data_IF_974011878498
#
_entry.id   IF_974011878498
#
_cell.length_a   1.000
_cell.length_b   1.000
_cell.length_c   1.000
_cell.angle_alpha   90.00
_cell.angle_beta   90.00
_cell.angle_gamma   90.00
#
_symmetry.space_group_name_H-M   'P 1'
#
loop_
_entity.id
_entity.type
_entity.pdbx_description
1 polymer ?
#
# COMPACT_ATOMS: atom_id res chain seq x y z
N UNK A 1 -24.43 11.46 1.87
CA UNK A 1 -24.04 11.87 1.44
C UNK A 1 -22.82 11.05 1.75
N UNK A 2 -22.59 10.70 1.22
CA UNK A 2 -21.85 9.89 1.44
C UNK A 2 -20.21 10.99 1.40
N UNK A 3 -20.21 11.14 2.30
CA UNK A 3 -18.96 11.71 2.27
C UNK A 3 -18.10 10.84 3.42
N UNK A 4 -19.02 9.75 3.74
CA UNK A 4 -18.48 9.20 4.34
C UNK A 4 -17.12 7.98 4.46
N UNK A 5 -16.77 8.83 2.43
CA UNK A 5 -15.83 7.17 2.64
C UNK A 5 -14.34 8.16 2.24
N UNK A 6 -14.12 9.30 2.55
CA UNK A 6 -12.84 10.14 2.59
C UNK A 6 -12.66 9.54 3.80
N UNK A 7 -11.57 9.18 3.40
CA UNK A 7 -10.31 8.13 4.95
C UNK A 7 -8.88 8.73 4.56
N UNK A 8 -8.35 8.73 5.77
CA UNK A 8 -7.12 8.79 5.92
C UNK A 8 -5.90 7.87 6.33
N UNK A 9 -4.97 7.96 5.13
CA UNK A 9 -3.76 6.44 5.69
C UNK A 9 -2.79 7.49 6.37
N UNK A 10 -2.26 7.18 7.58
CA UNK A 10 -1.08 7.59 8.14
C UNK A 10 0.03 7.19 8.14
N UNK A 11 1.38 7.75 7.63
CA UNK A 11 2.48 6.85 7.45
C UNK A 11 3.61 8.03 8.17
N UNK A 12 4.76 7.11 8.62
CA UNK A 12 5.25 8.37 8.73
C UNK A 12 6.42 8.32 7.72
N UNK A 13 7.37 9.23 7.94
CA UNK A 13 8.39 9.70 6.86
C UNK A 13 9.63 8.65 6.30
N UNK A 14 9.93 7.84 7.43
CA UNK A 14 11.09 6.95 7.51
C UNK A 14 10.13 5.42 6.62
N UNK A 15 8.73 5.34 7.19
CA UNK A 15 8.48 4.38 6.48
C UNK A 15 8.17 4.50 4.85
N UNK A 16 7.55 5.90 4.13
CA UNK A 16 7.33 6.37 3.60
C UNK A 16 8.56 5.92 2.21
N UNK A 17 9.90 6.08 3.01
CA UNK A 17 11.15 6.59 2.26
C UNK A 17 11.38 5.13 2.22
N UNK A 18 11.14 4.39 3.07
CA UNK A 18 11.40 2.77 2.38
C UNK A 18 11.02 2.22 1.62
N UNK A 19 8.98 2.78 1.30
CA UNK A 19 8.48 2.22 0.30
C UNK A 19 9.15 2.59 -1.10
N UNK A 20 9.93 4.02 -1.10
CA UNK A 20 10.71 4.79 -2.46
C UNK A 20 11.57 3.79 -2.40
N UNK A 21 12.27 3.71 -2.01
CA UNK A 21 13.85 3.05 -1.91
C UNK A 21 13.31 1.29 -2.86
N UNK A 22 12.74 0.92 -1.61
CA UNK A 22 12.24 -0.42 -2.45
C UNK A 22 11.65 -0.07 -3.66
N UNK A 23 10.93 0.95 -4.16
CA UNK A 23 10.49 1.04 -5.32
C UNK A 23 11.69 1.03 -6.41
N UNK A 24 12.81 2.45 -5.75
CA UNK A 24 13.66 2.35 -6.63
C UNK A 24 14.38 1.13 -6.98
N UNK A 25 14.81 0.21 -5.99
CA UNK A 25 15.85 -0.79 -6.10
C UNK A 25 15.27 -1.83 -7.21
N UNK A 26 14.13 -2.05 -7.04
CA UNK A 26 13.80 -2.93 -8.11
C UNK A 26 13.58 -2.67 -9.48
N UNK A 27 13.26 -1.14 -9.69
CA UNK A 27 13.13 -0.34 -10.85
C UNK A 27 14.10 -1.34 -11.67
N UNK A 28 13.80 -1.69 -13.06
CA UNK A 28 12.55 -1.51 -13.57
C UNK A 28 11.35 -2.12 -13.59
N UNK A 29 11.69 -3.19 -12.29
CA UNK A 29 10.07 -4.07 -12.24
C UNK A 29 9.79 -3.51 -11.28
N UNK A 30 8.43 -4.21 -10.74
CA UNK A 30 7.37 -3.71 -9.89
C UNK A 30 7.91 -4.47 -8.30
N UNK A 31 8.06 -3.31 -7.55
CA UNK A 31 8.23 -3.77 -6.16
C UNK A 31 6.88 -4.45 -5.32
N UNK A 32 6.94 -4.78 -4.33
CA UNK A 32 5.39 -5.11 -3.39
C UNK A 32 6.00 -5.45 -1.83
N UNK A 33 5.16 -4.94 -1.24
CA UNK A 33 5.12 -5.05 0.09
C UNK A 33 3.62 -5.39 0.59
N UNK A 34 3.54 -5.47 2.21
CA UNK A 34 2.01 -5.57 3.12
C UNK A 34 2.70 -4.46 3.98
N UNK A 35 1.32 -3.89 3.98
CA UNK A 35 1.49 -2.32 4.85
C UNK A 35 0.68 -3.13 6.48
N UNK A 36 1.80 -2.81 7.61
CA UNK A 36 0.96 -3.58 8.88
C UNK A 36 1.43 -2.24 9.44
N UNK A 37 0.00 -2.49 10.55
CA UNK A 37 -0.40 -1.21 11.30
C UNK A 37 -1.96 -1.33 12.29
N UNK A 38 -2.41 -0.31 12.23
CA UNK A 38 -3.51 -0.45 12.97
C UNK A 38 -5.24 0.36 12.35
N UNK A 39 -5.99 -0.58 12.75
CA UNK A 39 -7.13 -0.02 11.63
C UNK A 39 -7.93 1.80 12.91
N UNK A 40 -8.32 2.28 12.05
CA UNK A 40 -9.06 3.36 13.33
C UNK A 40 -10.07 2.54 14.14
N UNK A 41 -10.49 3.51 15.14
CA UNK A 41 -11.41 2.91 16.07
C UNK A 41 -12.78 2.95 15.61
N UNK A 42 -13.36 2.29 15.92
CA UNK A 42 -15.65 2.28 15.32
C UNK A 42 -15.85 3.15 16.13
N UNK A 43 -15.24 3.16 17.74
CA UNK A 43 -15.67 4.15 18.49
C UNK A 43 -15.20 5.20 18.66
N UNK A 44 -14.23 5.25 17.45
CA UNK A 44 -13.68 6.65 17.45
C UNK A 44 -13.72 7.27 16.16
N UNK A 45 -14.96 7.96 15.53
CA UNK A 45 -14.51 8.59 14.19
C UNK A 45 -13.18 9.39 13.70
N UNK A 46 -13.00 9.58 14.51
CA UNK A 46 -11.69 10.80 14.41
C UNK A 46 -10.37 9.51 13.91
N UNK A 47 -10.59 8.71 14.07
CA UNK A 47 -9.19 8.12 14.60
C UNK A 47 -8.74 7.04 12.76
N UNK A 48 -7.78 7.45 12.12
CA UNK A 48 -7.39 6.71 11.14
C UNK A 48 -6.69 5.63 11.47
N UNK A 49 -6.52 5.02 10.06
CA UNK A 49 -5.56 4.04 9.66
C UNK A 49 -3.96 4.58 10.10
N UNK A 50 -3.04 4.01 10.15
CA UNK A 50 -2.25 3.85 10.47
C UNK A 50 -1.01 2.87 10.49
N UNK A 51 0.27 2.78 9.27
CA UNK A 51 1.00 1.87 9.08
C UNK A 51 2.21 2.57 9.74
N UNK A 52 2.63 1.08 10.89
CA UNK A 52 3.60 0.99 11.44
C UNK A 52 4.62 0.42 11.39
N UNK A 53 4.04 -0.50 10.13
CA UNK A 53 5.61 -1.73 10.08
C UNK A 53 5.07 -1.80 8.31
N UNK A 54 6.35 -2.40 7.84
CA UNK A 54 6.28 -2.73 6.41
C UNK A 54 6.98 -4.13 6.27
N UNK A 55 6.22 -5.00 5.60
CA UNK A 55 6.59 -6.53 4.60
C UNK A 55 7.22 -6.37 3.79
N UNK A 56 8.32 -6.15 3.43
CA UNK A 56 8.65 -6.29 2.03
C UNK A 56 8.27 -7.84 1.26
N UNK A 57 7.99 -8.11 0.21
CA UNK A 57 7.67 -9.20 -0.52
C UNK A 57 8.79 -8.89 -1.81
N UNK A 58 8.68 -10.42 -2.05
CA UNK A 58 9.67 -10.52 -3.42
C UNK A 58 8.66 -10.87 -4.75
N UNK A 59 8.84 -9.97 -5.68
CA UNK A 59 7.93 -10.03 -7.27
C UNK A 59 8.31 -11.64 -7.49
N UNK A 60 7.16 -12.33 -7.64
CA UNK A 60 7.52 -13.70 -8.50
C UNK A 60 6.81 -14.09 -9.64
N UNK A 61 6.09 -12.94 -10.21
CA UNK A 61 5.64 -13.01 -11.46
C UNK A 61 6.99 -12.98 -12.60
N UNK A 62 6.81 -14.33 -13.58
CA UNK A 62 7.96 -14.68 -14.54
C UNK A 62 7.48 -14.05 -15.84
N UNK A 63 6.02 -13.73 -15.93
CA UNK A 63 5.92 -13.91 -17.14
C UNK A 63 5.59 -12.04 -17.18
N UNK A 64 5.87 -11.21 -16.66
CA UNK A 64 5.29 -9.81 -16.89
C UNK A 64 5.40 -9.47 -15.16
N UNK A 65 7.13 -9.13 -15.21
CA UNK A 65 7.34 -8.60 -13.56
C UNK A 65 7.60 -7.25 -13.51
N UNK A 66 7.71 -6.52 -15.05
CA UNK A 66 8.12 -5.18 -14.64
C UNK A 66 7.34 -4.54 -14.87
N UNK A 67 5.50 -4.89 -14.94
CA UNK A 67 4.18 -4.39 -14.98
C UNK A 67 3.57 -4.60 -14.23
N UNK A 68 3.48 -6.01 -13.88
CA UNK A 68 2.83 -6.69 -12.81
C UNK A 68 3.40 -7.20 -11.26
N UNK A 69 2.69 -7.23 -10.10
CA UNK A 69 3.51 -8.56 -9.14
C UNK A 69 2.17 -9.13 -8.53
N UNK A 70 3.13 -10.41 -7.90
CA UNK A 70 1.96 -11.58 -7.57
C UNK A 70 2.31 -11.63 -6.07
N UNK A 71 0.74 -11.61 -5.37
CA UNK A 71 1.31 -12.01 -4.26
C UNK A 71 0.49 -13.15 -3.57
N UNK A 72 1.21 -13.85 -3.47
CA UNK A 72 0.97 -15.65 -3.21
C UNK A 72 0.18 -15.68 -1.85
N UNK A 73 -0.97 -16.71 -1.63
CA UNK A 73 -1.50 -16.92 0.00
C UNK A 73 -0.65 -17.56 1.00
N UNK A 74 0.31 -17.84 0.68
CA UNK A 74 1.30 -17.71 1.23
C UNK A 74 2.40 -16.63 1.85
N UNK A 75 2.39 -15.80 0.74
CA UNK A 75 2.57 -14.09 1.43
C UNK A 75 1.60 -13.72 2.04
N UNK A 76 0.80 -13.58 1.91
CA UNK A 76 -0.13 -13.44 2.82
C UNK A 76 -0.57 -13.57 4.08
N UNK A 77 -0.18 -15.15 3.96
CA UNK A 77 -0.35 -16.02 5.50
C UNK A 77 1.16 -15.02 6.72
N UNK A 78 2.35 -15.12 5.67
CA UNK A 78 3.44 -14.75 6.58
C UNK A 78 3.79 -13.49 6.69
N UNK A 79 2.58 -12.50 5.95
CA UNK A 79 2.43 -11.28 6.47
C UNK A 79 1.28 -11.42 7.99
N UNK A 80 0.33 -11.60 7.77
CA UNK A 80 -0.64 -11.84 8.92
C UNK A 80 0.45 -12.08 9.90
N UNK A 81 1.07 -13.46 9.80
CA UNK A 81 1.57 -13.82 11.40
C UNK A 81 2.71 -13.01 11.85
N UNK A 82 3.58 -12.39 10.84
CA UNK A 82 4.18 -11.17 11.21
C UNK A 82 3.96 -9.87 11.74
N UNK A 83 2.33 -9.59 11.26
CA UNK A 83 2.05 -8.34 12.20
C UNK A 83 1.64 -8.83 13.52
N UNK A 84 0.73 -9.95 13.25
CA UNK A 84 0.62 -10.58 15.30
C UNK A 84 1.45 -10.78 15.61
N UNK A 85 2.46 -11.17 15.56
CA UNK A 85 3.59 -11.11 16.56
C UNK A 85 3.93 -9.75 17.00
N UNK A 86 4.00 -8.49 16.24
CA UNK A 86 4.25 -7.32 16.61
C UNK A 86 2.68 -6.51 17.50
N UNK A 87 1.12 -7.16 17.43
CA UNK A 87 0.45 -6.94 17.68
C UNK A 87 0.00 -5.59 17.00
N UNK A 88 -0.12 -6.61 15.61
CA UNK A 88 -0.88 -5.31 14.36
C UNK A 88 -1.75 -6.30 13.39
N UNK A 89 -1.69 -5.37 12.28
CA UNK A 89 -2.54 -6.53 11.82
C UNK A 89 -2.10 -5.82 10.04
N UNK A 90 -2.57 -6.91 9.20
CA UNK A 90 -2.27 -5.95 7.78
C UNK A 90 -3.60 -5.24 7.03
N UNK A 91 -3.14 -4.06 7.31
CA UNK A 91 -4.36 -2.84 6.73
C UNK A 91 -3.88 -2.70 5.18
N UNK A 92 -2.84 -3.26 4.54
CA UNK A 92 -2.98 -2.90 3.22
C UNK A 92 -1.86 -3.60 2.47
N UNK A 93 -1.39 -2.96 1.08
CA UNK A 93 -0.12 -3.15 0.58
C UNK A 93 0.02 -2.13 -0.26
N UNK A 94 1.22 -2.24 -0.32
CA UNK A 94 1.87 -0.93 -1.38
C UNK A 94 2.48 -1.71 -2.72
N UNK A 95 2.62 -0.88 -3.92
CA UNK A 95 3.69 -1.51 -5.27
C UNK A 95 3.64 -0.39 -5.84
N UNK A 96 4.72 -0.50 -6.64
CA UNK A 96 5.32 0.72 -7.75
C UNK A 96 4.88 0.57 -9.12
N UNK A 97 4.82 1.48 -9.54
CA UNK A 97 4.09 1.60 -10.87
C UNK A 97 5.68 2.23 -11.48
N UNK A 98 6.42 1.28 -12.26
CA UNK A 98 7.53 1.58 -13.21
C UNK A 98 7.15 2.46 -14.81
N UNK A 99 7.28 3.70 -14.55
CA UNK A 99 7.05 4.49 -15.68
C UNK A 99 5.72 4.79 -16.08
N UNK A 100 4.98 4.67 -15.11
CA UNK A 100 3.23 4.66 -15.20
C UNK A 100 2.23 5.78 -13.96
N UNK A 101 1.83 6.48 -14.06
CA UNK A 101 1.07 7.36 -12.86
C UNK A 101 0.91 6.42 -11.98
N UNK A 102 0.66 7.00 -10.47
CA UNK A 102 0.24 6.26 -9.32
C UNK A 102 -1.12 6.51 -9.31
N UNK A 103 -1.78 5.55 -9.99
CA UNK A 103 -2.44 5.13 -10.01
C UNK A 103 -3.05 3.88 -10.53
N UNK A 104 -4.88 3.58 -9.96
CA UNK A 104 -4.49 1.54 -9.88
C UNK A 104 -4.64 1.39 -11.65
N UNK A 105 -4.25 0.64 -11.86
CA UNK A 105 -4.39 -0.28 -13.03
C UNK A 105 -5.80 -1.43 -13.35
N UNK A 106 -6.03 -1.72 -14.28
CA UNK A 106 -6.78 -2.33 -14.63
C UNK A 106 -6.91 -3.96 -13.43
N UNK A 107 -5.59 -4.34 -13.97
CA UNK A 107 -4.59 -5.71 -13.22
C UNK A 107 -5.38 -5.16 -11.54
N UNK A 108 -4.84 -4.24 -11.18
CA UNK A 108 -4.49 -3.59 -10.06
C UNK A 108 -6.22 -4.16 -9.13
N UNK A 109 -7.02 -3.57 -9.92
CA UNK A 109 -8.64 -3.79 -9.75
C UNK A 109 -8.87 -5.07 -9.55
N UNK A 110 -8.67 -5.57 -10.49
CA UNK A 110 -9.49 -7.54 -10.36
C UNK A 110 -8.64 -7.95 -9.16
N UNK A 111 -7.25 -7.78 -9.14
CA UNK A 111 -6.72 -8.51 -8.08
C UNK A 111 -6.94 -7.39 -6.54
N UNK A 112 -7.63 -6.91 -6.56
CA UNK A 112 -7.77 -5.97 -4.99
C UNK A 112 -8.69 -6.89 -4.75
N UNK A 113 -8.91 -6.29 -3.04
CA UNK A 113 -10.02 -6.54 -1.90
C UNK A 113 -10.48 -5.50 -1.43
N UNK A 114 -12.22 -4.94 -0.97
CA UNK A 114 -12.10 -3.64 -0.26
C UNK A 114 -11.34 -4.13 0.76
N UNK A 115 -11.50 -2.80 1.33
CA UNK A 115 -11.24 -2.81 3.20
C UNK A 115 -9.55 -2.08 3.06
N UNK A 116 -9.18 -3.02 2.32
CA UNK A 116 -7.60 -2.36 2.68
C UNK A 116 -7.26 -1.35 1.57
N UNK A 117 -6.41 -0.86 2.06
CA UNK A 117 -5.31 0.36 1.49
C UNK A 117 -4.38 0.04 0.78
N UNK A 118 -4.57 0.59 -0.72
CA UNK A 118 -3.48 -0.06 -1.48
C UNK A 118 -2.95 1.56 -1.85
N UNK A 119 -1.51 1.62 -1.11
CA UNK A 119 -0.23 2.47 -1.41
C UNK A 119 0.10 2.12 -3.69
N UNK A 120 0.51 2.88 -4.07
CA UNK A 120 0.87 3.21 -5.03
C UNK A 120 2.13 4.65 -5.46
N UNK A 121 3.27 3.76 -5.90
CA UNK A 121 4.29 4.93 -6.20
C UNK A 121 4.66 4.78 -7.36
N UNK A 122 4.57 5.93 -8.26
CA UNK A 122 5.12 5.87 -9.26
C UNK A 122 7.07 5.93 -9.10
N UNK A 123 7.52 5.51 -10.51
CA UNK A 123 9.19 5.31 -10.45
C UNK A 123 8.91 6.00 -11.91
N UNK A 124 9.82 7.08 -12.17
CA UNK A 124 9.70 7.50 -13.22
C UNK A 124 11.57 7.57 -13.51
N UNK A 125 11.88 6.83 -14.81
CA UNK A 125 13.25 6.45 -14.87
C UNK A 125 14.37 6.12 -13.70
N UNK A 126 13.53 5.48 -12.91
CA UNK A 126 14.13 5.19 -11.84
C UNK A 126 14.27 5.68 -10.57
N UNK A 127 13.38 7.23 -10.61
CA UNK A 127 13.62 7.62 -9.57
C UNK A 127 12.27 7.70 -8.86
N UNK A 128 11.74 7.70 -7.86
CA UNK A 128 10.56 7.92 -7.12
C UNK A 128 9.65 9.01 -6.67
N UNK A 129 8.24 9.07 -7.48
CA UNK A 129 7.82 10.10 -7.19
C UNK A 129 6.65 10.39 -6.84
N UNK A 130 5.31 10.67 -7.39
CA UNK A 130 4.07 10.51 -6.81
C UNK A 130 3.97 9.17 -5.59
N UNK A 131 3.28 9.37 -4.38
CA UNK A 131 2.47 8.51 -3.88
C UNK A 131 1.24 8.08 -3.05
N UNK A 132 0.45 7.71 -3.50
CA UNK A 132 -0.64 7.56 -3.05
C UNK A 132 -1.38 6.28 -2.85
N UNK A 133 -2.30 6.48 -2.12
CA UNK A 133 -3.36 5.76 -1.48
C UNK A 133 -4.76 5.17 -2.03
N UNK A 134 -5.08 4.16 -2.10
CA UNK A 134 -6.74 4.27 -2.86
C UNK A 134 -7.15 2.84 -1.66
N UNK A 135 -8.41 2.79 -1.59
CA UNK A 135 -9.66 1.65 -1.49
C UNK A 135 -10.58 1.21 -2.53
N UNK A 136 -10.19 0.13 -2.91
CA UNK A 136 -11.11 -0.45 -3.55
C UNK A 136 -12.85 -0.69 -2.92
N UNK A 137 -13.89 0.07 -3.79
CA UNK A 137 -15.06 0.25 -3.46
C UNK A 137 -15.86 -1.52 -3.24
N UNK A 138 -16.86 -1.44 -2.51
CA UNK A 138 -17.18 -2.73 -2.06
C UNK A 138 -17.80 -3.41 -3.05
N UNK A 139 -18.32 -2.81 -3.91
CA UNK A 139 -19.00 -3.51 -5.52
C UNK A 139 -18.03 -3.55 -6.60
N UNK A 140 -16.52 -3.88 -6.16
CA UNK A 140 -15.02 -3.83 -6.55
C UNK A 140 -15.27 -3.36 -8.19
N UNK A 141 -16.21 -2.24 -8.41
CA UNK A 141 -16.23 -1.94 -9.86
C UNK A 141 -15.03 -0.53 -10.36
N UNK A 142 -14.67 -0.02 -8.90
CA UNK A 142 -13.69 1.07 -8.69
C UNK A 142 -13.12 1.59 -7.69
N UNK A 143 -11.84 1.95 -7.66
CA UNK A 143 -11.17 2.75 -6.54
C UNK A 143 -11.92 3.64 -5.96
N UNK A 144 -11.66 4.21 -4.66
CA UNK A 144 -12.02 5.89 -4.20
C UNK A 144 -10.56 6.10 -4.14
N UNK A 145 -10.06 7.16 -3.89
CA UNK A 145 -8.61 8.26 -3.36
C UNK A 145 -8.89 7.89 -2.47
N UNK A 146 -7.66 7.77 -1.36
CA UNK A 146 -7.89 7.76 -0.14
C UNK A 146 -6.63 9.05 0.37
N UNK A 147 -6.95 10.01 1.37
CA UNK A 147 -5.96 10.83 1.70
C UNK A 147 -4.50 9.63 2.62
N UNK A 148 -3.01 10.13 2.07
CA UNK A 148 -2.08 9.81 2.38
C UNK A 148 -1.66 10.95 3.16
N UNK A 149 -1.54 10.73 4.50
CA UNK A 149 -1.15 12.06 5.54
C UNK A 149 0.81 11.35 5.93
N UNK A 150 1.85 11.60 5.45
CA UNK A 150 2.94 11.63 5.56
C UNK A 150 3.52 12.25 7.15
N UNK A 151 3.91 11.69 7.74
CA UNK A 151 4.58 12.55 9.22
C UNK A 151 5.54 12.69 9.32
N UNK A 152 6.20 13.70 9.54
CA UNK A 152 7.91 13.92 9.45
C UNK A 152 7.95 14.61 11.27
N UNK A 153 9.29 13.89 11.64
CA UNK A 153 9.71 14.22 12.89
C UNK A 153 9.09 14.20 13.87
N UNK A 154 8.59 12.90 14.11
CA UNK A 154 8.00 12.92 15.24
C UNK A 154 8.40 12.40 16.43
N UNK A 155 9.65 12.31 16.01
CA UNK A 155 10.51 11.95 16.60
C UNK A 155 10.36 11.75 18.04
N UNK A 156 10.31 12.16 18.40
CA UNK A 156 10.35 12.58 19.33
C UNK A 156 10.35 11.97 20.22
#
# INVERSE_FOLDING_TARGET
MAMADETTLWISGQLAEKIRAHSAETYPHECCGALLGRDGDVAHPEAVREVLALFPLVNRRDDSPRNRFSVTAEDVLEADKTAQAQGLQVIGWYHSHPDHPARPSQYDQDHAWPWYSYIIVSVQNGAPQDMTSWRLNDDRRAFSPEDIEIRHGAAV
#
